data_IF_385889119324
#
_entry.id   IF_385889119324
#
_cell.length_a   1.000
_cell.length_b   1.000
_cell.length_c   1.000
_cell.angle_alpha   90.00
_cell.angle_beta   90.00
_cell.angle_gamma   90.00
#
_symmetry.space_group_name_H-M   'P 1'
#
loop_
_entity.id
_entity.type
_entity.pdbx_description
1 polymer ?
#
# COMPACT_ATOMS: atom_id res chain seq x y z
N UNK A 1 34.71 54.66 41.10
CA UNK A 1 33.54 53.99 41.21
C UNK A 1 33.22 53.09 39.94
N UNK A 2 32.94 52.00 40.49
CA UNK A 2 32.99 50.50 39.32
C UNK A 2 32.78 50.96 37.58
N UNK A 3 33.88 50.55 36.79
CA UNK A 3 34.09 49.06 36.24
C UNK A 3 33.56 48.23 35.19
N UNK A 4 34.25 48.46 34.46
CA UNK A 4 33.95 47.56 33.00
C UNK A 4 34.96 47.40 31.87
N UNK A 5 36.43 46.58 32.30
CA UNK A 5 36.13 45.28 31.54
C UNK A 5 36.23 45.45 30.43
N UNK A 6 37.35 44.94 29.27
CA UNK A 6 37.69 44.62 27.76
C UNK A 6 37.15 43.67 27.56
N UNK A 7 37.01 43.28 26.22
CA UNK A 7 36.81 41.90 25.89
C UNK A 7 37.56 41.86 24.66
N UNK A 8 38.94 41.67 24.60
CA UNK A 8 39.60 41.12 23.17
C UNK A 8 38.44 40.17 22.54
N UNK A 9 38.96 39.58 21.54
CA UNK A 9 38.77 38.45 20.45
C UNK A 9 38.49 37.00 21.20
N UNK A 10 37.86 36.40 20.31
CA UNK A 10 38.20 34.90 19.61
C UNK A 10 37.21 34.70 18.56
N UNK A 11 37.33 34.27 17.61
CA UNK A 11 36.57 33.12 16.49
C UNK A 11 36.47 31.82 17.24
N UNK A 12 35.20 31.45 16.27
CA UNK A 12 35.01 30.31 15.61
C UNK A 12 33.43 29.81 15.47
N UNK A 13 34.05 28.68 14.43
CA UNK A 13 32.88 28.17 14.08
C UNK A 13 31.57 28.59 13.04
N UNK A 14 31.22 28.50 11.34
CA UNK A 14 31.13 27.58 10.83
C UNK A 14 30.13 26.77 11.17
N UNK A 15 28.81 26.83 11.28
CA UNK A 15 27.97 25.58 11.74
C UNK A 15 27.09 25.70 10.25
N UNK A 16 27.25 24.66 9.42
CA UNK A 16 26.36 25.04 8.24
C UNK A 16 25.08 24.12 8.58
N UNK A 17 24.05 24.69 9.09
CA UNK A 17 22.63 24.29 9.12
C UNK A 17 21.66 23.27 8.07
N UNK A 18 21.85 22.66 8.75
CA UNK A 18 21.87 21.30 7.33
C UNK A 18 20.53 21.69 6.61
N UNK A 19 20.43 21.07 4.90
CA UNK A 19 18.94 21.08 4.27
C UNK A 19 18.51 19.84 4.55
N UNK A 20 17.04 20.36 5.62
CA UNK A 20 16.18 19.54 5.63
C UNK A 20 15.42 19.72 4.25
N UNK A 21 15.70 18.73 2.98
CA UNK A 21 15.08 18.25 2.39
C UNK A 21 13.71 17.68 2.60
N UNK A 22 12.31 18.42 3.66
CA UNK A 22 11.29 17.41 3.54
C UNK A 22 10.56 17.37 2.24
N UNK A 23 11.15 15.92 1.50
CA UNK A 23 10.22 15.74 0.63
C UNK A 23 8.56 15.56 0.41
N UNK A 24 8.15 16.51 0.21
CA UNK A 24 6.32 16.74 -0.35
C UNK A 24 5.83 15.66 -0.91
N UNK A 25 5.11 14.87 0.04
CA UNK A 25 4.49 14.12 0.02
C UNK A 25 3.21 14.01 -1.11
N UNK A 26 4.03 13.85 -2.13
CA UNK A 26 2.46 13.79 -3.81
C UNK A 26 1.28 12.89 -3.80
N UNK A 27 0.51 13.30 -3.39
CA UNK A 27 -0.90 12.61 -3.29
C UNK A 27 -1.26 11.87 -4.70
N UNK A 28 -1.01 13.25 -5.62
CA UNK A 28 -0.98 12.99 -7.15
C UNK A 28 -1.36 11.22 -7.64
N UNK A 29 -2.72 10.86 -8.35
CA UNK A 29 -3.00 10.17 -9.01
C UNK A 29 -2.11 9.02 -9.26
N UNK A 30 -1.43 8.11 -9.16
CA UNK A 30 -0.76 6.85 -10.65
C UNK A 30 -2.12 6.80 -11.44
N UNK A 31 -1.63 7.88 -12.41
CA UNK A 31 -2.17 7.44 -13.87
C UNK A 31 -1.65 5.82 -14.27
N UNK A 32 -2.63 4.88 -14.71
CA UNK A 32 -2.57 4.29 -15.97
C UNK A 32 -1.19 4.69 -17.28
N UNK A 33 -0.21 4.23 -16.75
CA UNK A 33 0.92 4.70 -17.84
C UNK A 33 1.19 3.58 -18.63
N UNK A 34 0.41 3.18 -19.95
CA UNK A 34 0.86 2.32 -20.64
C UNK A 34 2.05 2.63 -21.12
N UNK A 35 3.05 1.37 -20.52
CA UNK A 35 4.42 0.89 -21.30
C UNK A 35 4.17 0.39 -22.44
N UNK A 36 5.23 0.77 -23.70
CA UNK A 36 5.12 -0.08 -24.71
C UNK A 36 6.19 -1.55 -25.01
N UNK A 37 6.19 -1.85 -23.21
CA UNK A 37 6.76 -3.30 -23.20
C UNK A 37 6.15 -4.04 -23.71
N UNK A 38 6.64 -5.59 -24.61
CA UNK A 38 5.49 -6.24 -24.34
C UNK A 38 5.48 -6.79 -22.61
N UNK A 39 4.25 -7.26 -22.97
CA UNK A 39 3.78 -7.99 -21.23
C UNK A 39 3.87 -9.78 -21.54
N UNK A 40 4.72 -10.05 -21.01
CA UNK A 40 4.34 -11.69 -20.84
C UNK A 40 2.84 -11.78 -20.34
N UNK A 41 1.79 -11.64 -19.28
CA UNK A 41 0.87 -12.07 -18.98
C UNK A 41 -0.04 -10.64 -18.74
N UNK A 42 -1.08 -10.67 -19.81
CA UNK A 42 -2.30 -10.12 -19.55
C UNK A 42 -3.20 -11.41 -19.76
N UNK A 43 -3.11 -11.84 -18.18
CA UNK A 43 -3.68 -13.22 -17.71
C UNK A 43 -5.09 -12.45 -17.75
N UNK A 44 -6.28 -12.70 -18.82
CA UNK A 44 -7.43 -12.52 -18.55
C UNK A 44 -8.46 -13.39 -17.28
N UNK A 45 -8.03 -12.18 -16.57
CA UNK A 45 -9.06 -12.65 -15.34
C UNK A 45 -10.44 -13.20 -15.55
N UNK A 46 -10.75 -14.57 -16.07
CA UNK A 46 -12.16 -15.14 -16.24
C UNK A 46 -12.62 -14.91 -14.98
N UNK A 47 -13.75 -14.47 -14.40
CA UNK A 47 -14.53 -14.50 -13.10
C UNK A 47 -15.65 -15.47 -13.51
N UNK A 48 -14.80 -16.40 -12.57
CA UNK A 48 -15.96 -17.68 -12.05
C UNK A 48 -17.10 -16.96 -11.01
N UNK A 49 -18.53 -16.76 -11.96
CA UNK A 49 -19.50 -16.09 -11.35
C UNK A 49 -20.28 -16.92 -10.49
N UNK A 50 -19.88 -17.18 -9.18
CA UNK A 50 -20.91 -17.68 -8.11
C UNK A 50 -21.74 -16.40 -7.41
N UNK A 51 -22.61 -17.03 -7.29
CA UNK A 51 -23.72 -15.52 -7.02
C UNK A 51 -22.84 -14.14 -6.64
N UNK A 52 -22.57 -12.92 -7.61
CA UNK A 52 -22.47 -12.17 -7.22
C UNK A 52 -23.22 -11.11 -6.22
N UNK A 53 -22.46 -11.57 -4.89
CA UNK A 53 -22.90 -10.20 -3.93
C UNK A 53 -22.51 -9.08 -4.90
N UNK A 54 -24.00 -8.19 -4.59
CA UNK A 54 -24.19 -6.77 -4.38
C UNK A 54 -23.05 -6.12 -3.83
N UNK A 55 -21.88 -5.62 -5.33
CA UNK A 55 -21.12 -4.39 -4.75
C UNK A 55 -21.97 -3.22 -4.35
N UNK A 56 -21.96 -2.76 -2.98
CA UNK A 56 -21.94 -1.73 -2.94
C UNK A 56 -21.60 -0.17 -3.80
N UNK A 57 -22.37 1.18 -3.74
CA UNK A 57 -22.06 2.14 -4.46
C UNK A 57 -20.51 2.68 -4.12
N UNK A 58 -20.65 2.46 -2.64
CA UNK A 58 -19.11 3.19 -1.43
C UNK A 58 -18.43 2.06 -2.00
N UNK A 59 -18.56 1.21 -1.44
CA UNK A 59 -17.42 0.15 -1.98
C UNK A 59 -16.65 -0.09 -3.50
N UNK A 60 -18.09 0.50 -4.59
CA UNK A 60 -17.55 0.10 -5.63
C UNK A 60 -16.81 1.84 -5.80
N UNK A 61 -16.69 2.96 -5.07
CA UNK A 61 -15.88 4.01 -5.11
C UNK A 61 -14.56 3.33 -4.55
N UNK A 62 -14.19 2.83 -3.48
CA UNK A 62 -13.26 2.30 -2.66
C UNK A 62 -12.47 1.25 -3.60
N UNK A 63 -13.14 0.43 -4.56
CA UNK A 63 -12.39 -0.28 -5.31
C UNK A 63 -11.67 0.01 -6.51
N UNK A 64 -12.55 1.25 -7.42
CA UNK A 64 -12.05 2.01 -8.07
C UNK A 64 -11.49 3.41 -8.02
N UNK A 65 -10.62 3.92 -6.99
CA UNK A 65 -10.23 4.72 -6.57
C UNK A 65 -9.04 5.26 -6.79
N UNK A 66 -8.63 5.96 -8.00
CA UNK A 66 -7.10 6.22 -8.40
C UNK A 66 -6.69 6.93 -6.88
N UNK A 67 -4.99 7.13 -7.54
CA UNK A 67 -4.27 8.04 -6.38
C UNK A 67 -3.81 7.14 -4.93
N UNK A 68 -3.30 7.38 -3.89
CA UNK A 68 -2.80 7.00 -2.53
C UNK A 68 -3.79 6.74 -1.96
N UNK A 69 -4.34 5.70 -1.56
CA UNK A 69 -5.16 4.66 -0.83
C UNK A 69 -5.17 5.41 0.58
N UNK A 70 -3.69 6.08 1.53
CA UNK A 70 -3.31 6.25 2.54
C UNK A 70 -3.90 7.54 2.80
N UNK A 71 -3.45 8.50 1.67
CA UNK A 71 -3.91 10.22 1.57
C UNK A 71 -6.06 9.63 1.91
N UNK A 72 -6.77 9.15 1.19
CA UNK A 72 -8.07 9.02 1.27
C UNK A 72 -8.52 8.26 2.60
N UNK A 73 -7.40 7.48 2.76
CA UNK A 73 -8.10 6.96 4.65
C UNK A 73 -7.96 8.04 5.68
N UNK A 74 -6.73 8.94 5.26
CA UNK A 74 -6.58 10.31 6.24
C UNK A 74 -7.79 11.50 6.31
N UNK A 75 -8.69 11.15 5.08
CA UNK A 75 -9.52 11.86 4.96
C UNK A 75 -10.94 11.45 6.30
N UNK A 76 -10.47 10.33 6.97
CA UNK A 76 -11.48 9.83 7.61
C UNK A 76 -10.92 9.68 9.11
N UNK A 77 -9.93 9.80 9.65
CA UNK A 77 -9.27 10.26 10.56
C UNK A 77 -7.84 10.10 10.83
N UNK A 78 -7.09 9.35 11.57
CA UNK A 78 -5.55 9.60 11.82
C UNK A 78 -5.16 7.45 11.62
N UNK A 79 -4.57 7.92 10.78
CA UNK A 79 -4.41 6.48 9.66
C UNK A 79 -2.87 6.30 10.42
N UNK A 80 -2.80 4.66 11.08
CA UNK A 80 -1.97 4.03 11.52
C UNK A 80 -0.99 2.66 10.44
N UNK A 81 -0.28 2.46 10.35
CA UNK A 81 0.36 1.20 9.51
C UNK A 81 0.64 0.16 10.48
N UNK A 82 0.01 -0.85 10.58
CA UNK A 82 0.77 -1.91 11.71
C UNK A 82 1.13 -2.84 10.81
N UNK A 83 1.88 -3.70 10.87
CA UNK A 83 3.17 -4.72 10.19
C UNK A 83 2.09 -6.08 11.07
N UNK A 84 2.06 -7.01 9.96
CA UNK A 84 1.48 -8.26 10.59
C UNK A 84 2.52 -9.24 10.11
N UNK A 85 2.74 -9.29 9.07
CA UNK A 85 4.03 -10.11 8.88
C UNK A 85 4.71 -9.45 7.54
N UNK A 86 6.29 -10.15 7.77
CA UNK A 86 7.02 -9.70 6.45
C UNK A 86 8.10 -10.48 6.15
N UNK A 87 8.39 -11.02 5.20
CA UNK A 87 9.63 -11.91 5.05
C UNK A 87 9.38 -13.01 3.64
N UNK A 88 10.19 -14.01 3.36
CA UNK A 88 10.19 -14.83 2.04
C UNK A 88 8.92 -15.11 2.20
N UNK A 89 7.87 -15.51 1.26
CA UNK A 89 6.98 -16.55 1.37
C UNK A 89 6.87 -17.27 -0.16
N UNK A 90 6.10 -18.12 0.19
CA UNK A 90 5.64 -19.00 -1.28
C UNK A 90 4.50 -18.28 -1.61
N UNK A 91 3.96 -17.51 -2.81
CA UNK A 91 3.33 -16.46 -3.76
C UNK A 91 1.60 -17.82 -4.23
N UNK A 92 0.82 -16.77 -3.84
CA UNK A 92 -0.19 -17.33 -4.19
C UNK A 92 -0.85 -17.44 -5.77
N UNK A 93 -1.17 -18.18 -6.37
CA UNK A 93 -1.21 -18.78 -7.88
C UNK A 93 -1.46 -17.06 -8.93
N UNK A 94 -2.57 -16.21 -8.11
CA UNK A 94 -2.63 -14.94 -8.98
C UNK A 94 -0.83 -13.96 -8.71
N UNK A 95 -0.43 -14.22 -7.45
CA UNK A 95 0.73 -13.50 -7.70
C UNK A 95 2.12 -14.22 -8.17
N UNK A 96 1.80 -15.44 -8.54
CA UNK A 96 2.74 -16.19 -9.39
C UNK A 96 2.84 -15.81 -10.42
N UNK A 97 1.44 -15.93 -11.47
CA UNK A 97 1.11 -15.21 -13.06
C UNK A 97 1.78 -13.82 -13.11
N UNK A 98 1.14 -12.47 -11.98
CA UNK A 98 2.33 -11.65 -12.03
C UNK A 98 3.38 -11.33 -11.96
N UNK A 99 4.28 -12.06 -10.61
CA UNK A 99 5.75 -12.17 -10.72
C UNK A 99 6.70 -12.89 -11.41
N UNK A 100 5.68 -13.85 -12.17
CA UNK A 100 6.88 -14.74 -12.60
C UNK A 100 7.93 -15.87 -11.76
N UNK A 101 7.04 -15.70 -10.91
CA UNK A 101 8.35 -16.82 -9.86
C UNK A 101 7.43 -17.45 -8.53
N UNK A 102 7.76 -18.49 -8.27
CA UNK A 102 6.92 -18.87 -7.03
C UNK A 102 7.23 -18.48 -5.53
N UNK A 103 8.47 -17.86 -5.05
CA UNK A 103 8.67 -17.68 -4.18
C UNK A 103 9.08 -15.87 -4.01
N UNK A 104 8.24 -15.17 -3.61
CA UNK A 104 8.68 -13.71 -2.95
C UNK A 104 9.09 -13.32 -1.77
N UNK A 105 9.34 -11.66 -2.12
CA UNK A 105 8.93 -11.40 -0.54
C UNK A 105 7.58 -10.63 -0.46
N UNK A 106 7.03 -10.64 0.95
CA UNK A 106 5.50 -10.65 0.81
C UNK A 106 6.10 -9.73 2.22
N UNK A 107 4.84 -8.53 2.35
CA UNK A 107 4.41 -7.46 3.18
C UNK A 107 3.33 -7.40 3.59
N UNK A 108 2.65 -7.68 4.55
CA UNK A 108 1.30 -7.77 4.86
C UNK A 108 0.94 -6.60 6.41
N UNK A 109 -0.07 -6.00 6.12
CA UNK A 109 -0.07 -4.91 7.02
C UNK A 109 -1.66 -4.94 7.21
N UNK A 110 -1.83 -4.08 8.23
CA UNK A 110 -2.94 -3.94 8.69
C UNK A 110 -3.27 -2.13 8.54
N UNK A 111 -3.80 -1.08 7.73
CA UNK A 111 -4.37 0.34 8.23
C UNK A 111 -5.33 0.34 8.96
N UNK A 112 -5.01 1.42 10.23
CA UNK A 112 -5.90 1.29 11.08
C UNK A 112 -6.62 3.15 10.94
N UNK A 113 -7.54 3.44 10.58
CA UNK A 113 -7.83 4.90 10.92
C UNK A 113 -8.73 4.83 12.56
N UNK A 114 -8.25 5.84 13.42
CA UNK A 114 -8.37 5.92 14.84
C UNK A 114 -8.60 4.70 15.57
N UNK A 115 -7.69 3.78 15.61
CA UNK A 115 -6.99 2.54 15.90
C UNK A 115 -8.05 1.55 15.39
N UNK A 116 -9.14 1.52 14.68
CA UNK A 116 -9.92 0.38 13.93
C UNK A 116 -9.41 0.03 13.04
N UNK A 117 -9.31 -0.86 12.54
CA UNK A 117 -8.59 -1.64 11.53
C UNK A 117 -9.60 -1.65 10.06
N UNK A 118 -8.95 -1.00 9.09
CA UNK A 118 -10.04 -0.48 7.87
C UNK A 118 -9.21 -1.16 6.70
N UNK A 119 -8.26 -1.69 6.33
CA UNK A 119 -7.73 -2.37 5.26
C UNK A 119 -6.60 -3.31 6.05
N UNK A 120 -6.98 -4.75 5.26
CA UNK A 120 -5.82 -5.31 4.81
C UNK A 120 -4.71 -5.49 3.80
N UNK A 121 -3.85 -5.33 4.10
CA UNK A 121 -2.76 -5.15 2.46
C UNK A 121 -2.16 -5.86 2.68
N UNK A 122 -1.63 -7.02 1.09
CA UNK A 122 -0.90 -7.31 0.90
C UNK A 122 0.49 -6.54 -0.19
N UNK A 123 1.39 -6.86 -0.55
CA UNK A 123 2.07 -6.17 -1.34
C UNK A 123 3.26 -7.66 -1.64
N UNK A 124 3.58 -7.69 -2.56
CA UNK A 124 4.46 -9.22 -2.57
C UNK A 124 5.20 -9.01 -4.28
N UNK A 125 6.63 -9.15 -4.45
CA UNK A 125 7.70 -8.94 -5.54
C UNK A 125 8.45 -10.29 -5.45
N UNK A 126 9.22 -10.33 -6.32
CA UNK A 126 9.82 -11.25 -6.38
C UNK A 126 11.62 -10.79 -5.86
N UNK A 127 12.25 -11.72 -5.26
CA UNK A 127 13.14 -11.84 -3.95
C UNK A 127 14.59 -11.02 -4.74
N UNK A 128 14.54 -10.99 -6.44
CA UNK A 128 15.55 -10.41 -6.50
C UNK A 128 14.89 -8.51 -6.82
N UNK A 129 14.12 -8.62 -7.18
CA UNK A 129 13.20 -7.07 -6.86
C UNK A 129 13.65 -6.50 -5.55
N UNK A 130 13.50 -7.10 -4.19
CA UNK A 130 14.00 -6.51 -3.09
C UNK A 130 15.13 -6.26 -2.64
N UNK A 131 16.16 -6.65 -3.53
CA UNK A 131 17.45 -6.24 -3.68
C UNK A 131 18.17 -5.22 -4.54
N UNK A 132 17.42 -5.09 -5.54
CA UNK A 132 16.94 -3.74 -6.12
C UNK A 132 16.07 -2.82 -6.61
N UNK A 133 15.32 -2.39 -7.36
CA UNK A 133 14.10 -1.36 -7.05
C UNK A 133 13.54 -1.10 -6.20
N UNK A 134 12.86 -2.11 -5.25
CA UNK A 134 12.31 -2.94 -4.56
C UNK A 134 12.98 -2.56 -3.09
N UNK A 135 14.48 -2.57 -3.07
CA UNK A 135 15.01 -2.81 -1.77
C UNK A 135 14.30 -2.03 -0.35
N UNK A 136 13.77 -1.00 -0.44
CA UNK A 136 13.18 0.21 0.12
C UNK A 136 11.85 -0.43 1.49
N UNK A 137 11.09 -1.69 0.32
CA UNK A 137 10.22 -2.35 1.13
C UNK A 137 10.39 -3.30 2.38
N UNK A 138 11.51 -3.93 2.33
CA UNK A 138 12.37 -4.19 3.40
C UNK A 138 12.32 -3.12 5.17
N UNK A 139 12.71 -1.79 4.69
CA UNK A 139 13.31 -0.67 5.15
C UNK A 139 11.70 -0.22 5.86
N UNK A 140 10.86 -0.39 5.46
CA UNK A 140 9.26 0.80 5.41
C UNK A 140 8.87 0.89 6.92
N UNK A 141 9.48 -0.34 7.58
CA UNK A 141 8.30 -0.44 9.05
C UNK A 141 7.39 -0.06 9.28
N UNK A 142 7.07 0.94 9.75
CA UNK A 142 5.58 1.47 10.05
C UNK A 142 4.89 2.73 9.10
N UNK A 143 6.31 2.90 8.13
CA UNK A 143 5.58 3.84 6.51
C UNK A 143 4.71 3.22 6.08
N UNK A 144 3.89 3.50 5.26
CA UNK A 144 3.28 3.38 4.27
C UNK A 144 3.80 3.09 3.12
N UNK A 145 3.48 1.94 2.33
CA UNK A 145 3.83 1.92 0.58
C UNK A 145 4.13 3.29 -0.33
N UNK A 146 2.83 3.37 0.15
CA UNK A 146 2.84 4.90 -0.44
C UNK A 146 3.76 5.87 -0.73
N UNK A 147 5.12 5.52 -0.11
CA UNK A 147 5.83 6.63 0.69
C UNK A 147 7.01 6.05 -1.11
N UNK A 148 7.04 4.92 -0.65
CA UNK A 148 7.76 4.79 -1.47
C UNK A 148 7.28 4.48 -3.34
N UNK A 149 6.16 4.37 -3.30
CA UNK A 149 5.36 4.55 -4.98
C UNK A 149 5.49 5.73 -5.59
N UNK A 150 5.21 6.60 -4.72
CA UNK A 150 5.33 8.45 -5.09
C UNK A 150 6.18 9.26 -5.10
N UNK A 151 7.44 8.89 -4.39
CA UNK A 151 8.99 9.18 -4.37
C UNK A 151 9.42 9.19 -5.75
N UNK A 152 8.89 7.57 -6.69
CA UNK A 152 9.62 7.57 -7.99
C UNK A 152 8.77 7.99 -8.73
N UNK A 153 8.93 9.03 -9.55
CA UNK A 153 7.95 9.33 -10.93
C UNK A 153 8.25 8.09 -11.90
N UNK A 154 9.70 7.36 -11.69
CA UNK A 154 9.10 6.33 -12.93
C UNK A 154 8.97 5.08 -12.56
N UNK A 155 7.95 5.34 -11.63
CA UNK A 155 6.86 3.88 -11.49
C UNK A 155 5.88 3.97 -11.54
N UNK A 156 5.42 2.97 -12.23
CA UNK A 156 4.59 2.66 -13.39
C UNK A 156 3.04 1.75 -12.81
N UNK A 157 1.44 1.72 -12.96
CA UNK A 157 0.73 1.14 -12.47
C UNK A 157 0.27 0.93 -13.40
N UNK A 158 -0.19 -0.47 -13.40
CA UNK A 158 -1.34 -1.51 -13.67
C UNK A 158 -2.82 -0.96 -13.75
N UNK A 159 -3.61 -1.19 -14.42
CA UNK A 159 -5.19 -0.88 -13.94
C UNK A 159 -5.94 -1.61 -12.45
N UNK A 160 -6.32 -0.65 -11.53
CA UNK A 160 -7.08 -1.68 -10.45
C UNK A 160 -8.19 -2.39 -10.96
N UNK A 161 -7.80 -3.42 -10.23
CA UNK A 161 -9.18 -4.58 -10.57
C UNK A 161 -9.48 -5.35 -9.52
N UNK A 162 -10.62 -5.10 -9.38
CA UNK A 162 -11.51 -5.72 -8.67
C UNK A 162 -11.74 -6.76 -8.75
N UNK A 163 -12.00 -7.47 -6.97
CA UNK A 163 -12.30 -8.88 -6.86
C UNK A 163 -12.80 -8.75 -5.84
N UNK A 164 -13.60 -10.13 -5.67
CA UNK A 164 -13.81 -10.95 -4.49
C UNK A 164 -12.88 -12.19 -3.90
N UNK A 165 -12.71 -12.38 -2.54
CA UNK A 165 -11.95 -13.64 -2.30
C UNK A 165 -13.13 -14.51 -2.60
N UNK A 166 -12.33 -15.70 -3.70
CA UNK A 166 -13.76 -17.27 -3.75
C UNK A 166 -14.01 -17.40 -1.99
N UNK A 167 -14.90 -18.28 -1.52
CA UNK A 167 -15.48 -18.92 -0.63
C UNK A 167 -14.27 -19.86 -0.49
N UNK A 168 -13.70 -20.28 0.73
CA UNK A 168 -12.41 -21.35 1.08
C UNK A 168 -11.12 -21.49 -0.22
N UNK A 169 -11.27 -20.29 -0.57
CA UNK A 169 -9.90 -20.08 -1.16
C UNK A 169 -9.07 -19.36 -0.06
N UNK A 170 -7.54 -19.73 -0.26
CA UNK A 170 -6.24 -19.63 0.16
C UNK A 170 -6.04 -18.67 1.15
N UNK A 171 -6.74 -17.38 -0.01
CA UNK A 171 -6.49 -16.21 0.66
C UNK A 171 -7.32 -15.68 1.39
N UNK A 172 -8.73 -16.14 1.35
CA UNK A 172 -10.04 -15.94 2.17
C UNK A 172 -9.69 -16.35 3.69
N UNK A 173 -9.07 -17.94 3.45
CA UNK A 173 -8.53 -18.23 5.01
C UNK A 173 -7.61 -17.55 5.28
N UNK A 174 -6.27 -17.25 4.64
CA UNK A 174 -5.55 -16.64 5.68
C UNK A 174 -5.31 -15.41 5.79
N UNK A 175 -6.39 -13.95 5.22
CA UNK A 175 -6.85 -13.11 5.25
C UNK A 175 -7.81 -13.36 6.69
N UNK A 176 -9.16 -13.96 6.64
CA UNK A 176 -9.68 -14.20 8.13
C UNK A 176 -9.11 -14.80 9.54
N UNK A 177 -7.83 -15.61 9.23
CA UNK A 177 -7.00 -15.79 10.31
C UNK A 177 -6.21 -14.62 10.71
N UNK A 178 -5.81 -13.77 10.01
CA UNK A 178 -5.09 -12.70 10.51
C UNK A 178 -5.96 -11.61 11.40
N UNK A 179 -7.09 -11.33 10.54
CA UNK A 179 -8.50 -10.86 10.88
C UNK A 179 -8.70 -10.68 12.18
N UNK A 180 -8.53 -11.94 12.28
CA UNK A 180 -9.77 -12.66 13.81
C UNK A 180 -8.48 -12.40 14.95
N UNK A 181 -7.47 -12.22 14.66
CA UNK A 181 -6.41 -11.65 16.00
C UNK A 181 -5.78 -10.47 15.68
N UNK A 182 -6.77 -9.68 15.34
CA UNK A 182 -6.77 -7.97 15.69
C UNK A 182 -7.64 -7.75 16.32
N UNK A 183 -7.25 -6.60 17.32
CA UNK A 183 -8.53 -5.95 18.30
C UNK A 183 -9.63 -4.92 17.15
N UNK A 184 -10.63 -5.48 17.01
CA UNK A 184 -11.51 -5.21 16.29
C UNK A 184 -13.19 -5.17 17.35
N UNK A 185 -13.60 -4.60 16.71
CA UNK A 185 -15.46 -4.48 17.18
C UNK A 185 -16.03 -6.07 17.35
N UNK A 186 -16.35 -6.60 18.48
CA UNK A 186 -17.16 -7.68 18.37
C UNK A 186 -17.88 -8.05 17.10
N UNK A 187 -17.85 -9.39 16.67
CA UNK A 187 -18.39 -9.90 14.92
C UNK A 187 -18.41 -9.07 14.10
N UNK A 188 -17.35 -7.86 13.84
CA UNK A 188 -16.92 -7.46 12.72
C UNK A 188 -16.07 -8.21 11.79
N UNK A 189 -16.55 -8.49 10.64
CA UNK A 189 -16.27 -9.90 9.90
C UNK A 189 -15.04 -9.58 8.82
N UNK A 190 -14.45 -10.78 8.56
CA UNK A 190 -13.05 -10.59 7.80
C UNK A 190 -12.97 -9.61 6.57
N UNK A 191 -12.77 -9.00 5.79
CA UNK A 191 -12.84 -8.63 5.16
C UNK A 191 -12.98 -9.56 3.26
N UNK A 192 -13.69 -9.33 2.72
CA UNK A 192 -14.01 -10.27 1.44
C UNK A 192 -13.62 -9.34 -0.03
N UNK A 193 -14.14 -8.07 0.22
CA UNK A 193 -13.46 -7.79 -1.06
C UNK A 193 -11.80 -6.91 -1.20
N UNK A 194 -11.71 -6.66 -2.63
CA UNK A 194 -10.38 -6.30 -2.65
C UNK A 194 -9.67 -5.59 -4.01
N UNK A 195 -9.32 -5.09 -4.43
CA UNK A 195 -8.58 -4.32 -5.45
C UNK A 195 -7.17 -4.82 -5.83
N UNK A 196 -6.48 -5.04 -6.74
CA UNK A 196 -5.23 -5.15 -7.03
C UNK A 196 -5.14 -5.02 -8.30
N UNK A 197 -2.98 -4.24 -7.50
CA UNK A 197 -2.89 -3.84 -9.19
C UNK A 197 -1.65 -3.75 -8.78
N UNK A 198 -0.64 -4.07 -10.53
CA UNK A 198 0.96 -4.55 -10.52
C UNK A 198 1.45 -2.61 -10.88
N UNK A 199 2.52 -2.65 -9.87
CA UNK A 199 3.49 -1.61 -10.13
C UNK A 199 4.48 -1.88 -10.41
N UNK A 200 5.53 -1.45 -11.37
CA UNK A 200 6.39 -1.66 -12.49
C UNK A 200 7.59 -0.47 -11.78
N UNK A 201 8.79 -0.71 -11.10
CA UNK A 201 9.78 0.20 -11.57
C UNK A 201 11.18 -1.00 -12.15
N UNK A 202 11.49 -0.28 -13.17
CA UNK A 202 13.10 -0.76 -13.78
C UNK A 202 12.61 -1.83 -14.13
N UNK A 203 11.43 -2.29 -14.35
CA UNK A 203 11.07 -3.86 -15.08
C UNK A 203 10.76 -4.66 -14.22
N UNK A 204 10.90 -4.36 -12.86
CA UNK A 204 10.35 -5.37 -11.40
C UNK A 204 8.80 -4.80 -11.20
N UNK A 205 8.29 -6.14 -10.94
CA UNK A 205 6.54 -6.16 -10.69
C UNK A 205 6.89 -6.14 -9.45
N UNK A 206 5.70 -5.33 -8.31
CA UNK A 206 4.91 -4.89 -7.32
C UNK A 206 3.87 -5.30 -6.89
N UNK A 207 3.08 -6.61 -6.71
CA UNK A 207 1.69 -6.41 -6.58
C UNK A 207 1.35 -5.82 -5.32
N UNK A 208 -0.04 -5.04 -5.63
CA UNK A 208 -0.33 -4.90 -4.37
C UNK A 208 -1.20 -4.97 -4.02
N UNK A 209 -2.57 -5.76 -3.23
CA UNK A 209 -3.91 -6.25 -3.18
C UNK A 209 -3.95 -5.48 -1.75
N UNK A 210 -5.64 -4.98 -1.45
CA UNK A 210 -5.99 -4.08 -0.76
C UNK A 210 -7.38 -4.50 -0.59
N UNK A 211 -7.41 -5.09 1.00
CA UNK A 211 -8.84 -5.77 1.54
C UNK A 211 -9.87 -4.55 2.28
N UNK A 212 -10.96 -4.44 2.10
CA UNK A 212 -11.99 -2.98 2.55
C UNK A 212 -12.68 -3.66 3.65
N UNK A 213 -12.63 -3.53 5.23
CA UNK A 213 -13.22 -3.75 5.76
C UNK A 213 -14.62 -3.51 5.80
N UNK A 214 -15.85 -4.39 5.99
CA UNK A 214 -17.16 -3.69 5.77
C UNK A 214 -17.78 -2.11 6.11
N UNK A 215 -17.02 -2.05 7.49
CA UNK A 215 -17.33 -0.56 8.26
C UNK A 215 -16.74 0.49 7.10
N UNK A 216 -15.64 0.53 6.27
CA UNK A 216 -14.97 1.08 5.56
C UNK A 216 -16.03 1.30 4.35
N UNK A 217 -16.37 0.18 3.96
CA UNK A 217 -17.43 0.98 2.56
C UNK A 217 -18.53 1.94 3.44
N UNK A 218 -18.60 1.81 4.12
CA UNK A 218 -19.77 3.12 4.75
C UNK A 218 -19.45 4.22 4.80
N UNK A 219 -18.03 4.85 4.73
CA UNK A 219 -17.13 6.03 3.85
C UNK A 219 -17.24 6.13 2.85
N UNK A 220 -17.48 7.64 2.41
CA UNK A 220 -17.28 7.68 1.39
C UNK A 220 -15.41 7.84 0.60
N UNK A 221 -15.61 7.10 -0.06
CA UNK A 221 -13.99 7.44 -0.93
C UNK A 221 -13.63 8.67 -1.43
N UNK A 222 -14.34 9.48 -0.80
CA UNK A 222 -14.04 11.12 -1.61
C UNK A 222 -13.85 11.06 -2.66
N UNK A 223 -13.73 12.35 -3.69
CA UNK A 223 -14.57 12.81 -5.30
C UNK A 223 -13.65 11.71 -6.38
N UNK A 224 -14.53 11.21 -6.91
CA UNK A 224 -14.28 10.51 -8.35
C UNK A 224 -14.12 12.08 -9.15
N UNK A 225 -12.70 12.10 -9.30
CA UNK A 225 -12.25 12.87 -10.28
C UNK A 225 -12.59 12.71 -11.74
N UNK A 226 -13.47 13.46 -12.08
CA UNK A 226 -14.27 12.89 -13.44
C UNK A 226 -13.39 12.73 -14.74
#
# INVERSE_FOLDING_TARGET
MAGSAGNEEMSCAMVKCGRRLRGRYDPAPMLPRLLAVPRPHAARAGVALGRRRAVSPRLRQWLSAPGSLTARLRLHGQVKVQVISQGRCTLWPQEQAALGCRQGYVREVVLRIDGRPAVWARSSTSLQAVKGPWRAIKGLGTRPLAELLFEHRQVLRDPLVAQAFAPKSPERCHLARQWSRLEHEPDSPAPIWARRSVFWHRGHPLQVLESFAPWVTFLPAGPKRR
#
